data_IF_412499393886
#
_entry.id   IF_412499393886
#
_cell.length_a   1.000
_cell.length_b   1.000
_cell.length_c   1.000
_cell.angle_alpha   90.00
_cell.angle_beta   90.00
_cell.angle_gamma   90.00
#
_symmetry.space_group_name_H-M   'P 1'
#
loop_
_entity.id
_entity.type
_entity.pdbx_description
1 polymer ?
#
# COMPACT_ATOMS: atom_id res chain seq x y z
N UNK A 1 -2.06 -0.39 0.61
CA UNK A 1 -3.16 -0.93 -0.27
C UNK A 1 -3.97 -1.38 0.52
N UNK A 2 -4.44 -2.60 0.59
CA UNK A 2 -5.24 -2.90 1.35
C UNK A 2 -5.59 -2.72 2.59
N UNK A 3 -4.76 -2.46 3.06
CA UNK A 3 -5.59 -1.74 4.54
C UNK A 3 -6.51 -0.58 4.68
N UNK A 4 -5.61 0.82 3.94
CA UNK A 4 -6.00 1.72 3.85
C UNK A 4 -8.11 1.51 2.92
N UNK A 5 -7.86 0.53 2.01
CA UNK A 5 -8.76 0.20 1.25
C UNK A 5 -9.99 -0.47 2.44
N UNK A 6 -9.50 -1.79 3.24
CA UNK A 6 -10.81 -1.99 4.62
C UNK A 6 -11.01 -1.19 5.50
N UNK A 7 -10.21 0.10 5.55
CA UNK A 7 -11.13 1.58 6.47
C UNK A 7 -12.07 2.02 5.41
N UNK A 8 -12.04 2.16 4.30
CA UNK A 8 -13.03 2.80 3.53
C UNK A 8 -14.26 2.21 3.17
N UNK A 9 -14.25 0.50 3.89
CA UNK A 9 -15.64 -0.34 3.74
C UNK A 9 -16.65 0.22 4.88
N UNK A 10 -18.28 0.79 4.13
CA UNK A 10 -19.24 0.97 5.48
C UNK A 10 -20.11 -0.37 6.04
N UNK A 11 -19.04 -0.33 6.93
CA UNK A 11 -19.52 -1.55 7.83
C UNK A 11 -21.26 -1.51 8.65
N UNK A 12 -21.46 -0.71 8.78
CA UNK A 12 -22.64 -0.53 9.20
C UNK A 12 -24.08 -0.64 7.75
N UNK A 13 -23.58 -0.38 6.58
CA UNK A 13 -23.93 -0.84 5.76
C UNK A 13 -24.53 -2.33 5.17
N UNK A 14 -22.86 -2.90 5.71
CA UNK A 14 -22.68 -4.14 5.12
C UNK A 14 -23.20 -4.99 5.71
N UNK A 15 -22.94 -4.38 6.95
CA UNK A 15 -24.22 -5.46 8.15
C UNK A 15 -25.24 -5.55 8.04
N UNK A 16 -26.33 -4.37 7.70
CA UNK A 16 -27.31 -4.46 7.17
C UNK A 16 -27.79 -5.45 6.09
N UNK A 17 -27.22 -5.06 4.66
CA UNK A 17 -27.21 -5.57 3.56
C UNK A 17 -27.31 -7.71 4.17
N UNK A 18 -25.89 -8.03 4.84
CA UNK A 18 -25.82 -9.06 5.24
C UNK A 18 -26.66 -9.71 6.12
N UNK A 19 -27.29 -9.16 7.09
CA UNK A 19 -28.65 -9.33 7.84
C UNK A 19 -30.16 -9.87 6.80
N UNK A 20 -30.03 -8.69 5.69
CA UNK A 20 -30.85 -8.78 4.57
C UNK A 20 -31.08 -9.68 4.04
N UNK A 21 -29.90 -10.87 3.72
CA UNK A 21 -29.28 -11.43 2.50
C UNK A 21 -28.79 -11.07 1.08
N UNK A 22 -29.23 -10.01 1.07
CA UNK A 22 -28.60 -8.79 0.27
C UNK A 22 -27.03 -9.21 -0.63
N UNK A 23 -26.96 -10.42 -1.04
CA UNK A 23 -25.25 -10.66 -1.27
C UNK A 23 -25.19 -9.17 -2.45
N UNK A 24 -25.88 -8.97 -3.12
CA UNK A 24 -25.41 -8.57 -4.30
C UNK A 24 -25.40 -6.66 -3.69
N UNK A 25 -25.72 -5.97 -2.59
CA UNK A 25 -25.62 -4.93 -2.14
C UNK A 25 -23.70 -5.19 -1.46
N UNK A 26 -24.19 -6.01 -0.57
CA UNK A 26 -22.98 -6.54 0.39
C UNK A 26 -21.69 -6.67 -0.73
N UNK A 27 -21.94 -7.06 -2.12
CA UNK A 27 -20.66 -6.87 -2.67
C UNK A 27 -20.38 -5.86 -3.31
N UNK A 28 -21.10 -4.97 -3.97
CA UNK A 28 -21.62 -3.66 -4.48
C UNK A 28 -20.28 -2.71 -3.33
N UNK A 29 -21.22 -2.58 -1.90
CA UNK A 29 -20.27 -2.36 -0.77
C UNK A 29 -19.12 -2.48 -0.47
N UNK A 30 -18.20 -3.65 -0.73
CA UNK A 30 -16.81 -4.10 -0.44
C UNK A 30 -16.38 -3.64 -1.90
N UNK A 31 -16.99 -3.75 -3.39
CA UNK A 31 -16.08 -3.43 -4.18
C UNK A 31 -15.62 -1.90 -4.73
N UNK A 32 -16.85 -0.97 -3.80
CA UNK A 32 -16.89 0.79 -3.98
C UNK A 32 -15.45 0.73 -3.16
N UNK A 33 -15.29 -0.20 -2.02
CA UNK A 33 -13.51 0.28 -1.23
C UNK A 33 -12.95 -0.57 -1.84
N UNK A 34 -12.55 -1.16 -2.47
CA UNK A 34 -11.69 -1.85 -3.33
C UNK A 34 -11.49 -1.32 -4.33
N UNK A 35 -11.76 -0.67 -5.13
CA UNK A 35 -11.76 0.17 -6.50
C UNK A 35 -11.38 1.52 -6.05
N UNK A 36 -11.69 2.05 -4.66
CA UNK A 36 -11.17 3.15 -4.55
C UNK A 36 -9.48 3.50 -4.33
N UNK A 37 -9.30 4.30 -5.56
CA UNK A 37 -7.72 4.87 -5.42
C UNK A 37 -6.93 5.47 -4.52
N UNK A 38 -6.54 4.52 -3.49
CA UNK A 38 -5.87 5.03 -2.29
C UNK A 38 -4.44 5.32 -2.38
N UNK A 39 -3.58 5.21 -3.77
CA UNK A 39 -2.32 5.98 -3.58
C UNK A 39 -2.19 7.36 -3.15
N UNK A 40 -2.84 8.11 -3.84
CA UNK A 40 -3.01 9.73 -3.20
C UNK A 40 -2.51 9.69 -1.55
N UNK A 41 -3.81 9.17 -0.98
CA UNK A 41 -3.93 9.10 0.62
C UNK A 41 -2.65 8.68 0.83
N UNK A 42 -2.13 7.97 0.91
CA UNK A 42 -0.60 6.95 1.17
C UNK A 42 0.39 7.48 0.99
N UNK A 43 0.76 8.42 -0.30
CA UNK A 43 2.01 9.61 -0.43
C UNK A 43 1.47 10.30 0.17
N UNK A 44 0.59 10.93 1.16
CA UNK A 44 0.35 12.12 1.43
C UNK A 44 0.90 11.78 2.88
N UNK A 45 0.54 10.47 3.74
CA UNK A 45 0.67 10.05 4.57
C UNK A 45 2.02 9.79 5.29
N UNK A 46 2.75 9.34 3.84
CA UNK A 46 4.15 8.89 3.95
C UNK A 46 5.02 10.29 3.96
N UNK A 47 4.16 11.46 3.37
CA UNK A 47 4.81 12.82 3.48
C UNK A 47 5.11 13.41 4.21
N UNK A 48 3.61 13.56 5.31
CA UNK A 48 3.76 13.35 6.76
C UNK A 48 4.62 13.17 8.01
N UNK A 49 4.56 11.30 7.46
CA UNK A 49 5.50 11.22 8.12
C UNK A 49 7.45 11.59 7.83
N UNK A 50 7.55 11.89 7.20
CA UNK A 50 8.84 12.66 6.80
C UNK A 50 9.53 11.22 5.41
N UNK A 51 8.81 10.23 5.06
CA UNK A 51 8.92 9.89 3.99
C UNK A 51 9.13 10.78 2.58
N UNK A 52 9.05 9.79 1.43
CA UNK A 52 9.29 10.37 -0.03
C UNK A 52 7.42 9.85 -0.50
N UNK A 53 6.83 10.98 -1.09
CA UNK A 53 5.85 10.58 -1.88
C UNK A 53 5.58 9.69 -3.01
N UNK A 54 6.98 9.17 -4.06
CA UNK A 54 7.01 7.88 -4.14
C UNK A 54 8.57 7.37 -4.29
N UNK A 55 8.53 6.40 -3.17
CA UNK A 55 9.34 6.31 -2.40
C UNK A 55 10.81 5.41 -3.82
N UNK A 56 10.03 4.89 -4.46
CA UNK A 56 10.65 3.78 -5.87
C UNK A 56 11.57 4.76 -6.38
N UNK A 57 10.51 5.51 -7.03
CA UNK A 57 11.47 6.89 -7.71
C UNK A 57 12.36 7.79 -6.93
N UNK A 58 12.27 8.21 -5.70
CA UNK A 58 13.05 8.77 -4.51
C UNK A 58 14.27 7.55 -4.55
N UNK A 59 13.90 6.75 -4.73
CA UNK A 59 15.18 5.67 -4.06
C UNK A 59 16.13 5.52 -5.36
N UNK A 60 14.95 5.43 -6.63
CA UNK A 60 16.33 5.39 -7.59
C UNK A 60 17.01 6.69 -7.92
N UNK A 61 16.37 7.99 -8.10
CA UNK A 61 17.46 8.99 -8.17
C UNK A 61 18.27 9.38 -7.33
N UNK A 62 18.37 9.03 -6.14
CA UNK A 62 19.39 8.99 -4.81
C UNK A 62 20.68 7.80 -5.70
N UNK A 63 20.07 7.01 -6.46
CA UNK A 63 21.07 5.93 -6.90
C UNK A 63 21.54 5.27 -5.09
N UNK A 64 20.46 5.08 -4.71
CA UNK A 64 21.20 4.38 -3.54
C UNK A 64 21.75 2.86 -3.20
N UNK A 65 21.17 1.96 -4.66
CA UNK A 65 21.70 0.84 -5.37
C UNK A 65 23.34 0.91 -5.67
N UNK A 66 23.68 1.61 -6.32
CA UNK A 66 24.94 1.94 -6.87
C UNK A 66 26.32 2.44 -5.61
N UNK A 67 25.86 3.18 -4.65
CA UNK A 67 26.36 3.31 -3.97
C UNK A 67 26.62 2.13 -2.85
N UNK A 68 25.69 1.59 -2.78
CA UNK A 68 25.63 0.21 -1.57
C UNK A 68 26.50 -0.76 -2.24
N UNK A 69 26.53 -1.10 -3.64
CA UNK A 69 27.39 -1.79 -4.88
C UNK A 69 28.89 -0.94 -4.08
N UNK A 70 29.22 -0.38 -4.47
CA UNK A 70 30.65 0.47 -4.39
C UNK A 70 30.82 0.48 -3.20
N UNK A 71 30.57 0.82 -1.93
CA UNK A 71 30.87 0.24 -0.35
C UNK A 71 30.89 -1.65 -0.59
N UNK A 72 29.54 -2.35 -0.34
CA UNK A 72 29.76 -3.62 0.03
C UNK A 72 30.79 -4.74 -1.20
N UNK A 73 30.79 -4.29 -2.60
CA UNK A 73 30.95 -5.08 -3.57
C UNK A 73 30.21 -5.54 -4.47
N UNK A 74 30.37 -6.01 -5.77
CA UNK A 74 29.31 -6.44 -6.44
C UNK A 74 29.27 -8.10 -6.12
N UNK A 75 29.91 -8.51 -5.53
CA UNK A 75 29.78 -10.29 -5.24
C UNK A 75 30.02 -10.29 -3.71
N UNK A 76 28.96 -10.18 -2.96
CA UNK A 76 28.74 -9.95 -1.70
C UNK A 76 28.43 -11.44 -1.54
N UNK A 77 29.37 -12.55 -1.22
CA UNK A 77 28.55 -13.72 -1.28
C UNK A 77 28.96 -13.49 0.05
N UNK A 78 27.31 -14.18 1.04
CA UNK A 78 27.02 -14.64 2.73
C UNK A 78 27.73 -15.58 2.08
N UNK A 79 28.99 -15.50 3.23
CA UNK A 79 29.35 -17.44 3.44
C UNK A 79 28.45 -17.30 5.10
N UNK A 80 27.32 -17.93 4.16
CA UNK A 80 26.44 -18.54 5.58
C UNK A 80 27.53 -19.96 5.95
N UNK A 81 28.32 -19.38 7.11
CA UNK A 81 29.10 -20.39 8.47
C UNK A 81 28.42 -20.16 9.47
#
# INVERSE_FOLDING_TARGET
MAYAQALLVDKDALVTAQDNNDVTLAQEILQAAYRADVRPLIAEASLLAGGALDPVATYRSLNVRANLIKERGLKTVATGL
#
